data_IF_919057831847
#
_entry.id   IF_919057831847
#
_cell.length_a   1.000
_cell.length_b   1.000
_cell.length_c   1.000
_cell.angle_alpha   90.00
_cell.angle_beta   90.00
_cell.angle_gamma   90.00
#
_symmetry.space_group_name_H-M   'P 1'
#
loop_
_entity.id
_entity.type
_entity.pdbx_description
1 polymer ?
#
# COMPACT_ATOMS: atom_id res chain seq x y z
N UNK A 1 -10.91 -11.17 -17.87
CA UNK A 1 -11.51 -11.48 -16.53
C UNK A 1 -10.79 -10.73 -15.30
N UNK A 2 -11.77 -10.10 -14.69
CA UNK A 2 -11.47 -9.44 -13.35
C UNK A 2 -11.15 -10.37 -12.35
N UNK A 3 -9.74 -10.16 -11.48
CA UNK A 3 -9.14 -11.21 -10.70
C UNK A 3 -9.40 -10.73 -8.92
N UNK A 4 -9.41 -10.81 -8.46
CA UNK A 4 -10.26 -10.91 -7.08
C UNK A 4 -9.22 -11.61 -5.86
N UNK A 5 -8.84 -10.66 -4.53
CA UNK A 5 -8.01 -11.89 -3.82
C UNK A 5 -9.33 -12.29 -3.10
N UNK A 6 -9.08 -13.22 -1.88
CA UNK A 6 -9.99 -13.93 -0.99
C UNK A 6 -10.72 -12.75 -0.13
N UNK A 7 -9.98 -11.77 0.18
CA UNK A 7 -10.72 -10.62 1.03
C UNK A 7 -10.85 -9.28 0.33
N UNK A 8 -11.16 -9.70 -1.09
CA UNK A 8 -12.04 -8.83 -1.75
C UNK A 8 -11.31 -7.86 -2.58
N UNK A 9 -9.88 -7.85 -2.29
CA UNK A 9 -8.81 -6.49 -3.38
C UNK A 9 -8.99 -7.17 -4.78
N UNK A 10 -8.67 -6.28 -5.25
CA UNK A 10 -8.67 -6.62 -6.93
C UNK A 10 -7.35 -6.54 -7.16
N UNK A 11 -6.91 -7.76 -8.09
CA UNK A 11 -6.04 -7.60 -8.96
C UNK A 11 -5.24 -6.90 -10.12
N UNK A 12 -4.58 -6.18 -10.19
CA UNK A 12 -4.32 -5.51 -11.30
C UNK A 12 -3.94 -6.20 -12.71
N UNK A 13 -3.60 -7.57 -12.74
CA UNK A 13 -3.02 -8.61 -13.12
C UNK A 13 -4.04 -9.56 -14.19
N UNK A 14 -3.94 -10.52 -14.83
CA UNK A 14 -4.52 -11.90 -14.84
C UNK A 14 -3.02 -12.75 -14.50
N UNK A 15 -3.27 -13.50 -13.10
CA UNK A 15 -2.60 -14.55 -12.87
C UNK A 15 -2.50 -15.30 -13.12
N UNK A 16 -3.06 -15.64 -14.22
CA UNK A 16 -3.10 -17.30 -14.92
C UNK A 16 -3.02 -16.94 -16.51
N UNK A 17 -2.21 -15.81 -16.73
CA UNK A 17 -1.88 -15.77 -18.06
C UNK A 17 -0.22 -16.26 -18.46
N UNK A 18 -0.33 -16.60 -19.85
CA UNK A 18 0.98 -17.63 -19.97
C UNK A 18 2.37 -16.57 -19.77
N UNK A 19 3.02 -17.79 -19.14
CA UNK A 19 4.43 -17.16 -18.46
C UNK A 19 3.94 -16.67 -17.07
N UNK A 20 2.92 -16.95 -16.50
CA UNK A 20 2.77 -16.52 -14.87
C UNK A 20 3.39 -18.07 -14.14
N UNK A 21 3.35 -19.02 -14.62
CA UNK A 21 3.86 -20.05 -13.33
C UNK A 21 5.29 -20.50 -13.54
N UNK A 22 5.76 -19.74 -15.18
CA UNK A 22 6.83 -20.18 -15.48
C UNK A 22 7.90 -19.18 -14.47
N UNK A 23 7.21 -17.87 -14.61
CA UNK A 23 7.89 -17.08 -13.63
C UNK A 23 7.80 -16.95 -12.59
N UNK A 24 6.93 -17.50 -11.71
CA UNK A 24 6.87 -16.96 -10.11
C UNK A 24 6.25 -18.31 -9.09
N UNK A 25 6.18 -19.37 -9.91
CA UNK A 25 5.74 -20.73 -9.53
C UNK A 25 4.17 -21.04 -9.69
N UNK A 26 3.63 -21.87 -9.29
CA UNK A 26 2.29 -22.96 -9.85
C UNK A 26 1.41 -21.75 -7.86
N UNK A 27 0.27 -21.27 -8.12
CA UNK A 27 -0.26 -21.09 -6.70
C UNK A 27 0.08 -21.74 -5.47
N UNK A 28 0.42 -20.97 -4.48
CA UNK A 28 1.16 -21.19 -2.80
C UNK A 28 2.77 -22.05 -3.11
N UNK A 29 2.99 -21.98 -4.50
CA UNK A 29 4.30 -22.57 -4.33
C UNK A 29 4.91 -21.43 -4.95
N UNK A 30 4.91 -19.73 -4.51
CA UNK A 30 5.42 -18.95 -5.01
C UNK A 30 6.72 -18.63 -4.88
N UNK A 31 7.14 -17.55 -5.42
CA UNK A 31 8.93 -17.51 -5.47
C UNK A 31 9.42 -16.63 -4.44
N UNK A 32 11.02 -17.20 -4.60
CA UNK A 32 11.58 -16.51 -3.19
C UNK A 32 11.73 -15.30 -2.94
N UNK A 33 10.86 -14.06 -3.61
CA UNK A 33 10.88 -12.88 -3.92
C UNK A 33 9.84 -12.33 -2.93
N UNK A 34 9.19 -13.19 -2.26
CA UNK A 34 7.60 -12.56 -2.08
C UNK A 34 6.76 -11.82 -2.78
N UNK A 35 6.69 -12.46 -4.00
CA UNK A 35 5.28 -11.97 -4.80
C UNK A 35 4.78 -13.66 -4.84
N UNK A 36 3.46 -13.42 -4.51
CA UNK A 36 2.35 -14.22 -4.85
C UNK A 36 1.39 -13.69 -5.92
N UNK A 37 1.87 -14.13 -7.19
CA UNK A 37 1.16 -13.07 -8.22
C UNK A 37 -0.49 -14.28 -7.99
N UNK A 38 -1.04 -15.04 -7.21
CA UNK A 38 -2.33 -15.39 -6.93
C UNK A 38 -3.07 -14.78 -5.86
N UNK A 39 -2.29 -14.36 -4.79
CA UNK A 39 -2.73 -13.58 -3.41
C UNK A 39 -2.34 -11.96 -3.07
N UNK A 40 -1.16 -11.71 -4.07
CA UNK A 40 -0.73 -10.44 -4.11
C UNK A 40 -1.22 -9.46 -5.25
N UNK A 41 -1.71 -7.92 -4.68
CA UNK A 41 -2.15 -7.29 -5.32
C UNK A 41 -0.48 -6.91 -6.17
N UNK A 42 0.35 -6.74 -5.45
CA UNK A 42 1.75 -6.33 -5.59
C UNK A 42 2.95 -6.63 -5.04
N UNK A 43 4.13 -7.68 -5.34
CA UNK A 43 4.96 -8.19 -4.31
C UNK A 43 5.84 -7.42 -3.51
N UNK A 44 6.83 -7.70 -2.84
CA UNK A 44 7.38 -7.04 -2.12
C UNK A 44 8.72 -6.30 -3.00
N UNK A 45 8.72 -6.71 -4.28
CA UNK A 45 9.98 -5.83 -5.20
C UNK A 45 9.22 -4.63 -5.68
N UNK A 46 7.77 -4.74 -5.59
CA UNK A 46 6.51 -3.62 -6.05
C UNK A 46 6.34 -2.27 -4.84
N UNK A 47 6.26 -3.15 -3.89
CA UNK A 47 5.01 -2.09 -2.95
C UNK A 47 6.01 -3.42 -1.37
N UNK A 48 5.65 -2.12 -0.62
CA UNK A 48 6.29 -2.62 0.46
C UNK A 48 7.49 -3.43 0.99
N UNK A 49 8.62 -3.59 -0.34
CA UNK A 49 9.84 -4.07 0.22
C UNK A 49 11.02 -3.52 1.09
N UNK A 50 11.77 -4.51 1.13
CA UNK A 50 13.38 -3.51 1.32
C UNK A 50 14.07 -3.09 0.64
N UNK A 51 14.39 -1.87 0.83
CA UNK A 51 15.56 -0.85 -0.38
C UNK A 51 16.45 -0.81 0.32
N UNK A 52 17.30 -0.95 -1.51
CA UNK A 52 18.60 -0.62 -1.22
C UNK A 52 18.73 0.86 -0.60
N UNK A 53 20.37 0.81 0.34
CA UNK A 53 20.85 1.73 0.66
C UNK A 53 22.07 1.97 -0.09
N UNK A 54 22.66 2.77 -0.02
CA UNK A 54 24.03 3.01 -0.11
C UNK A 54 25.27 3.05 1.32
N UNK A 55 26.63 3.44 1.04
CA UNK A 55 27.43 3.35 2.22
C UNK A 55 27.03 4.75 3.53
N UNK A 56 26.11 5.34 2.44
CA UNK A 56 25.93 6.69 3.83
C UNK A 56 24.90 6.25 4.44
N UNK A 57 23.74 5.04 3.79
CA UNK A 57 22.26 4.84 4.43
C UNK A 57 21.22 5.62 3.72
N UNK A 58 21.78 5.98 2.81
CA UNK A 58 20.61 7.08 1.86
C UNK A 58 19.77 5.95 1.00
N UNK A 59 18.22 6.24 0.54
CA UNK A 59 18.11 5.33 -0.19
C UNK A 59 18.15 5.48 -1.56
N UNK A 60 18.82 4.00 -2.32
CA UNK A 60 19.27 4.69 -3.55
C UNK A 60 17.55 4.47 -4.17
N UNK A 61 17.38 5.46 -5.10
CA UNK A 61 16.59 5.95 -6.34
C UNK A 61 17.18 5.47 -7.80
N UNK A 62 16.54 4.45 -7.97
CA UNK A 62 16.44 4.23 -9.73
C UNK A 62 15.15 3.58 -10.17
N UNK A 63 15.60 2.84 -11.39
CA UNK A 63 14.52 1.99 -11.78
C UNK A 63 13.76 1.46 -10.75
N UNK A 64 12.41 1.07 -10.93
CA UNK A 64 11.93 0.42 -10.18
C UNK A 64 11.75 -1.14 -10.32
N UNK A 65 11.48 -2.18 -9.83
CA UNK A 65 10.89 -3.46 -10.13
C UNK A 65 10.77 -3.31 -11.39
N UNK A 66 11.13 -4.68 -11.96
CA UNK A 66 10.54 -4.60 -13.07
C UNK A 66 9.77 -3.50 -14.31
N UNK A 67 10.15 -2.43 -13.88
CA UNK A 67 9.58 -1.20 -14.91
C UNK A 67 8.35 -1.28 -14.56
N UNK A 68 7.59 -1.85 -13.56
CA UNK A 68 6.21 -1.03 -13.03
C UNK A 68 5.84 -0.13 -12.94
N UNK A 69 6.88 1.13 -12.53
CA UNK A 69 6.43 2.50 -12.99
C UNK A 69 7.51 3.14 -13.48
N UNK A 70 7.24 3.88 -14.20
CA UNK A 70 8.44 4.73 -15.45
C UNK A 70 8.73 5.95 -14.59
N UNK A 71 8.24 5.99 -13.30
CA UNK A 71 8.74 7.07 -12.31
C UNK A 71 9.96 6.01 -11.60
N UNK A 72 11.40 6.69 -11.45
CA UNK A 72 12.14 6.42 -10.35
C UNK A 72 11.88 6.26 -9.12
N UNK A 73 12.19 5.08 -8.27
CA UNK A 73 11.58 5.08 -6.83
C UNK A 73 12.75 4.39 -6.16
N UNK A 74 12.33 4.06 -4.91
CA UNK A 74 13.09 2.86 -4.04
C UNK A 74 13.54 1.55 -4.59
N UNK A 75 14.94 1.70 -5.20
CA UNK A 75 15.52 0.56 -5.27
C UNK A 75 15.58 -1.00 -4.45
N UNK A 76 14.45 -1.80 -4.90
CA UNK A 76 14.20 -3.29 -4.42
C UNK A 76 15.55 -4.08 -4.07
N UNK A 77 15.82 -4.54 -2.89
CA UNK A 77 17.23 -5.08 -2.41
C UNK A 77 17.09 -6.42 -2.37
N UNK A 78 15.80 -7.04 -2.54
CA UNK A 78 15.93 -8.65 -3.11
C UNK A 78 15.82 -9.36 -1.25
N UNK A 79 15.45 -8.90 -0.13
CA UNK A 79 15.33 -8.94 1.05
C UNK A 79 13.70 -9.17 1.83
N UNK A 80 12.55 -9.02 0.70
CA UNK A 80 11.55 -9.41 0.51
C UNK A 80 10.79 -7.66 1.44
N UNK A 81 9.62 -8.22 2.51
CA UNK A 81 9.11 -7.28 2.80
C UNK A 81 9.65 -6.60 3.99
N UNK A 82 9.31 -5.40 4.26
CA UNK A 82 10.14 -4.50 4.97
C UNK A 82 9.67 -5.02 6.76
N UNK A 83 10.54 -4.61 7.35
CA UNK A 83 10.28 -4.78 8.79
C UNK A 83 8.54 -4.23 9.05
N UNK A 84 8.59 -2.70 9.45
CA UNK A 84 6.87 -2.67 8.99
C UNK A 84 6.02 -3.04 7.98
N UNK A 85 6.33 -3.11 7.48
CA UNK A 85 5.42 -4.39 6.19
C UNK A 85 4.87 -5.37 6.94
N UNK A 86 6.02 -6.02 7.29
CA UNK A 86 5.40 -7.60 7.99
C UNK A 86 4.75 -7.09 9.35
N UNK A 87 4.91 -6.03 9.76
CA UNK A 87 4.33 -5.86 10.93
C UNK A 87 2.86 -5.11 10.86
N UNK A 88 2.98 -5.00 9.78
CA UNK A 88 1.49 -4.50 9.49
C UNK A 88 0.52 -5.66 9.12
N UNK A 89 1.21 -6.39 8.01
CA UNK A 89 0.68 -7.82 7.41
C UNK A 89 0.20 -8.63 8.95
N UNK A 90 0.94 -8.58 10.08
CA UNK A 90 0.92 -8.90 11.18
C UNK A 90 -0.46 -8.44 12.04
N UNK A 91 -0.42 -7.40 11.99
CA UNK A 91 -1.65 -6.26 12.70
C UNK A 91 -1.34 -5.25 13.66
N UNK A 92 -2.12 -4.71 14.30
CA UNK A 92 -1.66 -3.18 14.96
C UNK A 92 -1.09 -3.57 15.87
N UNK A 93 -1.05 -4.60 16.77
CA UNK A 93 -0.66 -4.78 18.05
C UNK A 93 0.99 -4.90 17.83
N UNK A 94 0.97 -5.89 16.53
CA UNK A 94 2.26 -6.02 16.01
C UNK A 94 3.11 -4.09 15.65
N UNK A 95 2.40 -3.79 14.92
CA UNK A 95 2.83 -2.41 14.67
C UNK A 95 2.94 -1.80 16.10
N UNK A 96 1.87 -0.78 16.89
CA UNK A 96 2.71 -0.58 18.16
C UNK A 96 3.36 -1.72 18.82
N UNK A 97 3.94 -2.67 18.97
CA UNK A 97 4.92 -3.14 19.63
C UNK A 97 6.24 -2.56 19.01
N UNK A 98 6.55 -2.98 17.96
CA UNK A 98 7.85 -2.13 17.34
C UNK A 98 8.26 -0.98 17.44
N UNK A 99 6.74 0.04 17.20
CA UNK A 99 6.44 1.41 17.38
C UNK A 99 7.68 1.88 18.77
N UNK A 100 7.52 1.21 19.72
CA UNK A 100 7.79 1.27 21.06
C UNK A 100 9.16 1.44 20.73
N UNK A 101 10.06 0.30 20.13
CA UNK A 101 11.06 0.21 20.23
C UNK A 101 12.15 1.04 19.28
N UNK A 102 11.55 1.31 18.01
CA UNK A 102 11.51 1.95 16.71
C UNK A 102 10.54 3.16 16.27
N UNK A 103 10.42 4.07 16.88
CA UNK A 103 9.30 4.66 16.73
C UNK A 103 9.28 5.76 15.15
N UNK A 104 10.28 5.75 14.72
CA UNK A 104 10.88 6.23 13.08
C UNK A 104 10.38 5.46 12.16
N UNK A 105 10.11 4.01 12.35
CA UNK A 105 9.49 2.81 11.30
C UNK A 105 8.31 3.40 11.00
N UNK A 106 7.41 4.43 11.89
CA UNK A 106 5.97 4.76 11.02
C UNK A 106 6.18 5.70 9.90
N UNK A 107 7.52 5.90 9.15
CA UNK A 107 8.12 6.53 8.50
C UNK A 107 8.58 5.93 7.47
N UNK A 108 8.88 4.94 7.51
CA UNK A 108 9.95 4.10 6.78
C UNK A 108 9.55 3.88 5.60
N UNK A 109 10.38 4.10 4.72
CA UNK A 109 10.26 4.15 3.15
C UNK A 109 10.11 2.71 2.59
N UNK A 110 9.37 2.18 1.71
CA UNK A 110 10.09 0.89 1.27
C UNK A 110 9.73 1.21 -0.41
N UNK A 111 9.89 0.15 -1.23
CA UNK A 111 9.66 0.10 -2.61
C UNK A 111 8.30 0.51 -2.89
N UNK A 112 8.59 0.94 -4.31
CA UNK A 112 7.23 2.07 -4.51
C UNK A 112 6.81 3.44 -3.85
N UNK A 113 8.37 3.82 -3.10
CA UNK A 113 7.85 5.09 -1.91
C UNK A 113 7.19 5.15 -0.97
N UNK A 114 6.68 3.49 -0.74
CA UNK A 114 4.96 3.49 0.02
C UNK A 114 5.59 4.04 1.51
N UNK A 115 4.66 4.09 2.27
CA UNK A 115 5.37 4.56 3.52
C UNK A 115 4.01 3.90 4.72
N UNK A 116 4.02 2.97 6.16
CA UNK A 116 3.30 2.43 6.49
C UNK A 116 1.80 2.61 6.73
N UNK A 117 0.95 3.82 6.29
CA UNK A 117 0.62 4.03 6.18
C UNK A 117 -0.89 3.59 4.65
N UNK A 118 0.82 3.99 3.58
CA UNK A 118 0.20 3.27 2.52
C UNK A 118 0.09 1.68 2.56
N UNK A 119 0.69 1.23 3.02
CA UNK A 119 0.84 -0.39 3.16
C UNK A 119 -0.54 -0.77 3.99
N UNK A 120 -1.04 -0.18 4.87
CA UNK A 120 -2.29 -0.59 5.56
C UNK A 120 -3.27 -0.61 4.60
N UNK A 121 -3.09 0.62 3.37
CA UNK A 121 -4.41 0.80 2.23
C UNK A 121 -4.20 -0.75 1.15
N UNK A 122 -3.28 -1.38 1.75
CA UNK A 122 -2.87 -2.87 0.39
C UNK A 122 -3.65 -3.58 0.96
N UNK A 123 -4.51 -4.07 1.68
CA UNK A 123 -5.47 -5.16 2.40
C UNK A 123 -6.71 -4.88 2.94
N UNK A 124 -7.68 -5.33 3.12
CA UNK A 124 -8.66 -5.40 4.12
C UNK A 124 -8.09 -5.73 5.78
N UNK A 125 -7.02 -6.53 5.79
CA UNK A 125 -6.55 -6.62 7.15
C UNK A 125 -5.50 -5.43 7.36
N UNK A 126 -4.70 -5.13 6.51
CA UNK A 126 -3.73 -4.32 6.96
C UNK A 126 -3.98 -2.85 7.31
N UNK A 127 -5.58 -2.65 6.46
CA UNK A 127 -6.27 -1.43 7.14
C UNK A 127 -6.40 -0.84 8.51
N UNK A 128 -6.16 -2.40 9.47
CA UNK A 128 -6.72 -2.31 10.74
C UNK A 128 -5.68 -1.90 11.48
N UNK A 129 -4.68 -1.63 11.22
CA UNK A 129 -3.58 -1.11 11.48
C UNK A 129 -3.22 0.16 11.48
N UNK A 130 -4.00 1.02 10.77
CA UNK A 130 -4.46 2.50 10.45
C UNK A 130 -4.14 3.24 11.27
N UNK A 131 -5.00 3.10 12.36
CA UNK A 131 -5.07 4.09 14.00
C UNK A 131 -3.96 3.91 14.16
N UNK A 132 -3.36 3.02 14.69
CA UNK A 132 -1.75 2.18 15.55
C UNK A 132 -0.98 3.51 14.77
N UNK A 133 -0.55 3.74 13.50
CA UNK A 133 0.09 4.51 12.34
C UNK A 133 -0.52 6.09 12.93
N UNK A 134 -1.60 6.60 12.87
CA UNK A 134 -2.58 7.66 12.73
C UNK A 134 -2.01 8.27 14.67
N UNK A 135 -2.64 7.19 15.47
CA UNK A 135 -1.94 7.69 17.33
C UNK A 135 -0.13 8.29 17.33
N UNK A 136 0.36 6.89 16.56
CA UNK A 136 2.17 7.13 16.50
C UNK A 136 2.21 8.64 15.61
N UNK A 137 1.36 9.66 15.25
CA UNK A 137 1.65 10.46 14.44
C UNK A 137 2.15 10.55 12.94
N UNK A 138 2.51 9.27 12.31
CA UNK A 138 2.54 8.84 11.14
C UNK A 138 2.14 10.36 10.33
N UNK A 139 2.34 10.50 8.94
CA UNK A 139 2.37 11.58 8.23
C UNK A 139 1.00 11.03 7.10
N UNK A 140 0.32 11.81 7.51
CA UNK A 140 -1.10 11.46 6.62
C UNK A 140 -1.18 11.56 5.13
N UNK A 141 -0.58 12.19 4.76
CA UNK A 141 0.47 12.87 3.56
C UNK A 141 1.22 12.92 2.43
N UNK A 142 2.45 12.21 2.93
CA UNK A 142 2.70 11.37 2.44
C UNK A 142 2.41 10.67 1.02
N UNK A 143 2.96 11.10 -0.09
CA UNK A 143 2.88 10.46 -1.42
C UNK A 143 3.64 9.45 -1.96
N UNK A 144 3.57 8.31 -2.18
CA UNK A 144 4.28 7.02 -3.00
C UNK A 144 4.88 7.75 -4.65
N UNK A 145 5.12 6.95 -4.87
CA UNK A 145 5.61 7.35 -6.08
C UNK A 145 4.70 7.04 -7.32
N UNK A 146 3.71 6.56 -7.39
CA UNK A 146 2.38 7.06 -7.87
C UNK A 146 1.82 8.83 -7.71
N UNK A 147 2.43 9.11 -6.71
CA UNK A 147 1.49 10.49 -6.43
C UNK A 147 0.31 9.77 -5.46
N UNK A 148 0.00 9.20 -5.03
CA UNK A 148 -0.80 8.95 -3.90
C UNK A 148 -0.52 8.45 -2.57
N UNK A 149 -1.53 9.33 -1.93
CA UNK A 149 -1.63 9.14 -0.31
C UNK A 149 -2.28 7.74 0.18
N UNK A 150 -2.01 7.57 1.55
CA UNK A 150 -2.52 6.59 2.07
C UNK A 150 -4.13 6.40 1.58
N UNK A 151 -4.74 7.89 1.73
CA UNK A 151 -6.14 7.57 1.37
C UNK A 151 -6.57 7.32 0.13
N UNK A 152 -5.51 7.74 -0.78
CA UNK A 152 -5.87 7.25 -2.11
C UNK A 152 -5.66 5.69 -2.45
N UNK A 153 -5.24 5.46 -1.49
CA UNK A 153 -4.50 3.74 -1.86
C UNK A 153 -6.00 2.80 -1.06
N UNK A 154 -6.61 3.74 -0.39
CA UNK A 154 -8.15 2.80 0.43
C UNK A 154 -9.08 3.07 -0.40
N UNK A 155 -9.14 4.35 -1.31
CA UNK A 155 -9.94 4.47 -1.97
C UNK A 155 -9.85 3.46 -3.13
N UNK A 156 -8.80 3.36 -3.55
CA UNK A 156 -8.39 2.54 -4.89
C UNK A 156 -8.87 1.15 -4.54
N UNK A 157 -8.88 1.07 -3.43
CA UNK A 157 -8.77 -0.68 -2.52
C UNK A 157 -10.11 -1.31 -1.86
N UNK A 158 -11.24 -0.22 -2.08
CA UNK A 158 -12.23 -0.16 -1.21
C UNK A 158 -12.13 -0.48 0.00
N UNK A 159 -11.50 0.23 0.92
CA UNK A 159 -11.26 0.54 2.56
C UNK A 159 -11.19 1.41 3.04
N UNK A 160 -12.97 1.14 3.87
CA UNK A 160 -13.82 2.14 4.51
C UNK A 160 -13.08 2.16 6.28
N UNK A 161 -12.55 1.20 6.51
CA UNK A 161 -12.16 1.26 8.07
C UNK A 161 -10.85 2.17 8.62
N UNK A 162 -9.69 1.97 7.04
CA UNK A 162 -8.40 2.43 7.49
C UNK A 162 -9.07 3.71 6.62
N UNK A 163 -10.04 4.17 5.46
CA UNK A 163 -10.51 5.30 5.17
C UNK A 163 -10.74 6.20 5.85
N UNK A 164 -11.82 6.01 7.28
CA UNK A 164 -12.89 6.65 8.10
C UNK A 164 -11.34 7.08 9.09
N UNK A 165 -10.69 6.05 9.29
CA UNK A 165 -9.75 6.63 10.48
C UNK A 165 -8.92 7.83 9.81
N UNK A 166 -8.43 7.78 8.19
CA UNK A 166 -7.50 8.97 8.03
C UNK A 166 -8.90 10.40 8.01
N UNK A 167 -9.86 10.16 7.51
CA UNK A 167 -10.28 11.22 7.03
C UNK A 167 -11.04 11.71 8.85
N UNK A 168 -11.31 10.99 9.76
CA UNK A 168 -11.25 11.32 11.00
C UNK A 168 -10.22 12.28 11.59
N UNK A 169 -8.74 11.67 11.25
CA UNK A 169 -7.86 12.56 11.63
C UNK A 169 -7.39 13.96 10.35
N UNK A 170 -8.48 13.85 9.98
CA UNK A 170 -8.31 15.38 9.21
C UNK A 170 -8.24 15.20 7.41
N UNK A 171 -7.78 14.01 7.12
CA UNK A 171 -7.39 13.58 5.76
C UNK A 171 -8.85 13.79 4.78
N UNK A 172 -8.71 15.34 3.95
CA UNK A 172 -9.94 15.51 3.43
C UNK A 172 -10.01 14.48 2.09
N UNK A 173 -11.39 13.37 1.95
CA UNK A 173 -10.99 12.60 0.70
C UNK A 173 -11.35 13.46 -0.98
N UNK A 174 -11.90 14.52 -0.51
CA UNK A 174 -11.85 15.30 -1.76
C UNK A 174 -10.44 16.40 -2.17
N UNK A 175 -9.62 16.55 -1.27
CA UNK A 175 -8.40 16.63 -1.52
C UNK A 175 -7.49 16.27 -2.90
N UNK A 176 -7.35 16.79 -3.50
CA UNK A 176 -6.36 16.57 -4.73
C UNK A 176 -4.85 16.76 -4.44
N UNK A 177 -3.91 16.08 -4.57
CA UNK A 177 -2.37 15.82 -4.27
C UNK A 177 -1.86 16.62 -5.71
N UNK A 178 -0.74 17.18 -5.08
CA UNK A 178 -0.45 17.48 -6.06
C UNK A 178 0.69 16.48 -6.80
N UNK A 179 0.58 15.97 -7.99
CA UNK A 179 1.06 15.04 -9.03
C UNK A 179 0.40 13.92 -8.95
N UNK A 180 -0.89 13.92 -8.46
CA UNK A 180 -1.62 12.79 -8.03
C UNK A 180 -2.88 13.39 -9.72
N UNK A 181 -3.18 11.99 -10.13
CA UNK A 181 -4.46 12.23 -11.40
C UNK A 181 -5.60 12.51 -10.92
N UNK A 182 -5.92 12.07 -9.89
CA UNK A 182 -7.38 12.53 -8.94
C UNK A 182 -7.61 12.17 -7.31
N UNK A 183 -8.84 13.21 -7.01
CA UNK A 183 -8.78 12.84 -5.36
C UNK A 183 -9.30 11.63 -5.28
N UNK A 184 -9.22 11.59 -3.39
CA UNK A 184 -9.52 9.80 -2.99
C UNK A 184 -11.16 9.43 -3.74
N UNK A 185 -12.02 10.27 -3.42
CA UNK A 185 -13.44 9.91 -3.91
C UNK A 185 -13.50 9.64 -5.40
N UNK A 186 -12.87 10.62 -5.94
CA UNK A 186 -13.05 9.90 -7.75
C UNK A 186 -12.38 9.12 -8.06
N UNK A 187 -11.06 8.07 -7.46
CA UNK A 187 -10.07 7.33 -7.22
C UNK A 187 -11.14 5.78 -6.94
N UNK A 188 -12.49 6.31 -6.55
CA UNK A 188 -13.22 5.46 -5.26
C UNK A 188 -14.33 5.17 -6.62
N UNK A 189 -15.05 6.30 -6.92
CA UNK A 189 -15.99 6.40 -8.02
C UNK A 189 -15.40 5.30 -9.37
N UNK A 190 -14.11 5.66 -10.30
CA UNK A 190 -13.85 4.98 -11.09
C UNK A 190 -13.35 3.20 -10.70
N UNK A 191 -12.97 3.42 -9.27
CA UNK A 191 -12.67 1.90 -8.98
C UNK A 191 -13.97 1.26 -8.60
N UNK A 192 -14.83 1.45 -8.52
CA UNK A 192 -16.28 1.20 -7.76
C UNK A 192 -16.18 0.83 -6.31
N UNK A 193 -15.36 1.50 -5.32
CA UNK A 193 -15.20 1.73 -3.95
C UNK A 193 -16.23 1.50 -3.18
N UNK A 194 -17.48 0.91 -3.61
CA UNK A 194 -18.40 1.03 -2.84
C UNK A 194 -18.64 1.16 -1.21
N UNK A 195 -17.85 0.65 -0.75
CA UNK A 195 -17.95 0.64 1.00
C UNK A 195 -16.92 2.07 1.30
N UNK A 196 -15.99 2.32 0.55
CA UNK A 196 -15.32 3.79 0.84
C UNK A 196 -16.47 4.74 0.68
N UNK A 197 -17.18 4.83 -0.17
CA UNK A 197 -18.13 5.86 -0.95
C UNK A 197 -19.28 6.17 -0.21
N UNK A 198 -19.96 4.86 0.25
CA UNK A 198 -20.74 4.60 1.98
C UNK A 198 -20.40 5.50 3.03
N UNK A 199 -18.69 4.97 3.28
CA UNK A 199 -18.30 5.39 4.06
C UNK A 199 -17.86 7.29 4.50
N UNK A 200 -17.46 7.28 2.95
CA UNK A 200 -17.51 8.80 2.59
C UNK A 200 -18.70 9.31 2.94
N UNK A 201 -19.80 9.03 2.48
CA UNK A 201 -21.13 9.54 2.44
C UNK A 201 -21.37 9.53 3.74
N UNK A 202 -21.39 8.65 4.74
CA UNK A 202 -21.75 8.81 6.25
C UNK A 202 -21.09 9.79 7.31
N UNK A 203 -19.43 10.27 6.90
CA UNK A 203 -19.11 11.11 7.33
C UNK A 203 -19.33 12.66 6.69
N UNK A 204 -19.84 12.77 5.97
CA UNK A 204 -20.72 14.45 5.29
C UNK A 204 -20.03 14.46 4.19
N UNK A 205 -19.01 13.33 3.41
CA UNK A 205 -17.80 14.00 2.36
C UNK A 205 -18.82 13.00 1.16
N UNK A 206 -20.02 14.22 0.80
CA UNK A 206 -20.85 14.32 -0.10
C UNK A 206 -20.38 14.62 -1.46
N UNK A 207 -20.51 14.07 -3.14
CA UNK A 207 -20.42 14.67 -4.24
C UNK A 207 -21.44 15.77 -4.94
#
# INVERSE_FOLDING_TARGET
MEHYRKDGVKIDYDPYAKGMAEKYGLPGNTDNEGFDPYADSVGAGIYGGCVKRDNEGNIVIGEQYQNHNNRPGPVYDGRGYSLMSKAIHAGPEKVTEILKDYPELKEEISTGGARPLHMCGMSSNNQLSTQSLIDAKADLYAQDTYGYTALHRMASNNLDVGGEALVRAGHDPNMKMEGADSTPIEIARRSRGIQFLMKMQELGHYD
#
